data_IF_287844269800
#
_entry.id   IF_287844269800
#
_cell.length_a   1.000
_cell.length_b   1.000
_cell.length_c   1.000
_cell.angle_alpha   90.00
_cell.angle_beta   90.00
_cell.angle_gamma   90.00
#
_symmetry.space_group_name_H-M   'P 1'
#
loop_
_entity.id
_entity.type
_entity.pdbx_description
1 polymer ?
#
# COMPACT_ATOMS: atom_id res chain seq x y z
N UNK A 1 6.98 17.87 29.12
CA UNK A 1 6.13 16.86 28.09
C UNK A 1 6.51 16.35 26.78
N UNK A 2 6.96 15.35 26.15
CA UNK A 2 7.22 14.97 25.11
C UNK A 2 6.14 14.28 24.26
N UNK A 3 5.95 14.48 23.40
CA UNK A 3 5.42 13.80 22.08
C UNK A 3 6.43 13.24 21.14
N UNK A 4 6.32 11.76 20.82
CA UNK A 4 6.68 11.18 19.90
C UNK A 4 5.83 9.90 19.07
N UNK A 5 6.06 9.69 18.15
CA UNK A 5 5.83 8.80 17.47
C UNK A 5 7.10 7.34 17.62
N UNK A 6 8.24 7.81 17.52
CA UNK A 6 9.54 7.04 17.79
C UNK A 6 9.85 6.91 19.39
N UNK A 7 9.69 6.05 20.21
CA UNK A 7 10.22 6.23 21.26
C UNK A 7 12.05 5.87 21.72
N UNK A 8 12.37 5.45 20.00
CA UNK A 8 13.78 4.59 20.37
C UNK A 8 14.58 5.94 20.43
N UNK A 9 13.85 7.12 19.86
CA UNK A 9 14.85 8.43 19.87
C UNK A 9 15.26 9.82 20.87
N UNK A 10 14.51 8.99 22.14
CA UNK A 10 14.25 9.55 23.51
C UNK A 10 15.80 8.42 23.98
N UNK A 11 16.26 9.83 24.88
CA UNK A 11 17.13 8.86 25.36
C UNK A 11 16.92 7.93 26.84
N UNK A 12 17.68 6.73 26.79
CA UNK A 12 16.95 6.37 28.50
C UNK A 12 16.76 6.82 29.71
N UNK A 13 17.77 7.33 29.78
CA UNK A 13 17.93 8.57 30.97
C UNK A 13 16.64 9.75 31.31
N UNK A 14 16.23 10.05 30.11
CA UNK A 14 14.57 10.90 30.16
C UNK A 14 13.75 9.91 30.39
N UNK A 15 13.52 8.68 29.21
CA UNK A 15 11.97 7.53 29.59
C UNK A 15 12.46 7.38 31.44
N UNK A 16 13.68 6.89 31.35
CA UNK A 16 13.32 6.60 33.08
C UNK A 16 12.76 7.56 34.16
N UNK A 17 12.26 9.04 33.52
CA UNK A 17 11.92 9.76 34.73
C UNK A 17 10.64 10.31 33.97
N UNK A 18 10.32 9.57 33.28
CA UNK A 18 8.79 9.85 32.48
C UNK A 18 7.75 9.07 32.53
N UNK A 19 6.75 9.19 32.64
CA UNK A 19 5.37 8.54 32.78
C UNK A 19 4.91 8.22 30.95
N UNK A 20 4.91 7.33 30.75
CA UNK A 20 4.56 6.76 29.51
C UNK A 20 3.07 6.49 29.46
N UNK A 21 2.42 7.29 28.26
CA UNK A 21 1.11 6.93 28.00
C UNK A 21 1.09 6.46 26.27
N UNK A 22 0.86 5.56 25.99
CA UNK A 22 0.23 5.34 24.51
C UNK A 22 -0.79 5.45 24.15
N UNK A 23 -0.98 6.51 22.90
CA UNK A 23 -2.20 6.62 22.60
C UNK A 23 -2.20 5.77 20.86
N UNK A 24 -3.38 5.76 20.91
CA UNK A 24 -3.75 4.86 19.79
C UNK A 24 -3.71 5.31 18.37
N UNK A 25 -3.26 5.10 16.99
CA UNK A 25 -3.64 5.56 15.80
C UNK A 25 -5.09 5.47 16.06
N UNK A 26 -5.77 6.13 15.11
CA UNK A 26 -6.86 6.82 14.66
C UNK A 26 -7.37 5.31 13.97
N UNK A 27 -8.71 4.86 13.64
CA UNK A 27 -9.31 3.55 12.74
C UNK A 27 -9.49 4.69 11.74
N UNK A 28 -9.62 3.62 10.60
CA UNK A 28 -9.92 3.95 9.11
C UNK A 28 -11.28 4.86 9.06
N UNK A 29 -12.26 4.23 10.00
CA UNK A 29 -13.35 4.43 10.05
C UNK A 29 -13.81 5.57 10.95
N UNK A 30 -13.12 6.26 11.40
CA UNK A 30 -12.93 7.70 12.56
C UNK A 30 -12.32 8.25 11.42
N UNK A 31 -11.32 8.09 10.64
CA UNK A 31 -10.98 9.02 9.61
C UNK A 31 -11.99 9.30 8.48
N UNK A 32 -12.37 8.05 8.16
CA UNK A 32 -13.07 8.22 6.85
C UNK A 32 -14.49 9.59 7.64
N UNK A 33 -14.84 9.43 8.26
CA UNK A 33 -16.39 10.54 8.83
C UNK A 33 -15.22 11.53 9.51
N UNK A 34 -13.91 11.68 10.05
CA UNK A 34 -13.74 13.01 9.76
C UNK A 34 -13.64 13.94 8.26
N UNK A 35 -12.83 13.24 7.73
CA UNK A 35 -12.63 13.88 6.11
C UNK A 35 -13.96 13.87 5.32
N UNK A 36 -14.95 13.18 5.16
CA UNK A 36 -16.36 13.08 4.92
C UNK A 36 -16.88 14.58 6.13
N UNK A 37 -17.09 14.57 6.83
CA UNK A 37 -17.18 16.40 7.63
C UNK A 37 -16.25 17.63 7.16
N UNK A 38 -15.46 17.34 6.67
CA UNK A 38 -14.79 18.29 6.16
C UNK A 38 -15.01 18.34 4.93
N UNK A 39 -15.45 17.55 4.26
CA UNK A 39 -15.45 17.96 2.45
C UNK A 39 -16.85 18.71 2.93
N UNK A 40 -17.65 18.13 3.50
CA UNK A 40 -19.26 18.57 3.80
C UNK A 40 -18.64 20.25 3.99
N UNK A 41 -18.14 20.86 5.09
CA UNK A 41 -17.85 21.96 5.47
C UNK A 41 -17.37 23.03 4.11
N UNK A 42 -16.80 22.42 3.62
CA UNK A 42 -15.69 22.74 2.31
C UNK A 42 -16.66 22.96 1.07
N UNK A 43 -17.79 22.16 1.24
CA UNK A 43 -18.58 22.01 0.05
C UNK A 43 -17.84 21.10 -1.16
N UNK A 44 -16.56 19.93 -0.91
CA UNK A 44 -15.97 19.52 -1.99
C UNK A 44 -17.17 18.14 -1.56
N UNK A 45 -17.60 17.41 -3.28
CA UNK A 45 -17.58 16.14 -3.85
C UNK A 45 -16.68 15.37 -3.50
N UNK A 46 -16.91 14.23 -2.97
CA UNK A 46 -16.02 12.89 -2.49
C UNK A 46 -16.70 11.64 -2.87
N UNK A 47 -16.09 10.73 -3.46
CA UNK A 47 -17.08 9.31 -3.33
C UNK A 47 -16.05 8.94 -2.45
N UNK A 48 -17.05 7.72 -2.03
CA UNK A 48 -16.45 6.76 -0.90
C UNK A 48 -15.47 5.85 -1.02
N UNK A 49 -15.00 5.71 -2.37
CA UNK A 49 -13.62 4.98 -2.62
C UNK A 49 -12.81 5.54 -2.39
N UNK A 50 -12.52 7.00 -3.00
CA UNK A 50 -11.82 8.17 -2.59
C UNK A 50 -11.55 8.41 -0.85
N UNK A 51 -12.83 8.79 -0.51
CA UNK A 51 -11.95 8.70 0.88
C UNK A 51 -11.43 7.39 2.20
N UNK A 52 -11.86 6.36 1.03
CA UNK A 52 -11.09 4.66 1.35
C UNK A 52 -9.72 4.84 1.13
N UNK A 53 -9.35 5.08 -0.01
CA UNK A 53 -7.84 5.51 -0.21
C UNK A 53 -7.30 6.48 0.33
N UNK A 54 -7.33 7.16 0.98
CA UNK A 54 -7.11 8.21 1.58
C UNK A 54 -7.19 8.06 3.37
N UNK A 55 -8.07 7.99 3.56
CA UNK A 55 -7.48 7.05 5.05
C UNK A 55 -6.75 6.14 5.43
N UNK A 56 -6.91 4.67 4.21
CA UNK A 56 -5.70 3.63 4.33
C UNK A 56 -4.58 4.33 4.19
N UNK A 57 -4.31 5.53 3.32
CA UNK A 57 -2.94 5.91 2.68
C UNK A 57 -2.46 6.59 3.78
N UNK A 58 -3.29 7.19 4.72
CA UNK A 58 -3.10 8.04 6.00
C UNK A 58 -2.87 7.16 7.62
N UNK A 59 -2.40 6.03 6.76
CA UNK A 59 -1.89 5.26 8.52
C UNK A 59 -2.73 5.30 9.61
N UNK A 60 -3.80 5.88 9.94
CA UNK A 60 -4.62 6.14 11.30
C UNK A 60 -3.73 7.60 11.59
N UNK A 61 -3.33 8.32 11.18
CA UNK A 61 -2.76 9.42 11.01
C UNK A 61 -3.68 10.75 10.77
N UNK A 62 -4.54 11.74 11.38
CA UNK A 62 -5.42 12.29 11.10
C UNK A 62 -4.58 13.43 9.95
N UNK A 63 -3.48 13.91 11.01
CA UNK A 63 -2.89 14.94 10.14
C UNK A 63 -2.27 14.76 8.67
N UNK A 64 -1.44 13.65 8.72
CA UNK A 64 -1.75 13.12 7.53
C UNK A 64 -2.81 12.97 6.19
N UNK A 65 -4.04 12.32 6.92
CA UNK A 65 -4.97 11.80 6.13
C UNK A 65 -5.21 14.03 5.42
N UNK A 66 -5.33 14.81 6.22
CA UNK A 66 -5.54 15.95 5.92
C UNK A 66 -4.96 16.78 4.96
N UNK A 67 -3.87 16.44 5.11
CA UNK A 67 -3.11 16.89 3.94
C UNK A 67 -3.08 16.07 2.98
N UNK A 68 -3.04 14.69 2.69
CA UNK A 68 -3.61 14.06 1.35
C UNK A 68 -4.50 14.37 1.16
N UNK A 69 -6.03 14.77 1.32
CA UNK A 69 -7.32 15.68 1.33
C UNK A 69 -6.96 17.06 0.57
N UNK A 70 -6.16 17.17 1.26
CA UNK A 70 -5.67 18.97 0.59
C UNK A 70 -5.27 18.57 -0.78
N UNK A 71 -4.57 17.82 -1.08
CA UNK A 71 -3.91 17.52 -2.35
C UNK A 71 -4.77 16.93 -3.12
N UNK A 72 -5.69 15.92 -2.65
CA UNK A 72 -6.67 15.34 -3.69
C UNK A 72 -7.66 16.80 -4.15
N UNK A 73 -8.19 17.84 -3.12
CA UNK A 73 -8.96 18.70 -3.74
C UNK A 73 -8.01 19.60 -4.22
N UNK A 74 -6.86 19.72 -4.31
CA UNK A 74 -6.16 20.50 -5.71
C UNK A 74 -5.80 20.00 -6.81
N UNK A 75 -6.07 18.54 -7.05
CA UNK A 75 -6.11 17.99 -8.03
C UNK A 75 -7.77 17.86 -9.11
N UNK A 76 -8.51 17.47 -7.82
CA UNK A 76 -10.00 17.09 -7.99
C UNK A 76 -11.07 18.53 -8.53
N UNK A 77 -10.35 19.63 -8.03
CA UNK A 77 -10.98 21.26 -8.38
C UNK A 77 -12.84 20.83 -8.04
N UNK A 78 -12.64 20.16 -6.65
CA UNK A 78 -14.30 19.58 -6.26
C UNK A 78 -15.24 18.60 -6.75
N UNK A 79 -14.49 17.74 -6.96
CA UNK A 79 -14.97 16.85 -7.36
C UNK A 79 -14.10 15.53 -7.42
N UNK A 80 -13.93 14.41 -6.17
CA UNK A 80 -12.52 14.29 -6.76
C UNK A 80 -13.61 12.43 -6.57
N UNK A 81 -12.71 12.05 -7.46
CA UNK A 81 -12.58 10.47 -8.12
C UNK A 81 -11.81 9.63 -7.70
N UNK A 82 -11.82 8.48 -7.19
CA UNK A 82 -10.80 7.29 -7.22
C UNK A 82 -9.87 7.49 -8.12
N UNK A 83 -9.77 7.45 -9.30
CA UNK A 83 -8.82 7.36 -10.16
C UNK A 83 -7.98 8.68 -10.08
N UNK A 84 -8.18 9.73 -9.35
CA UNK A 84 -7.36 11.45 -9.15
C UNK A 84 -6.48 10.64 -8.04
N UNK A 85 -7.53 10.08 -6.94
CA UNK A 85 -6.50 9.58 -5.57
C UNK A 85 -5.96 8.53 -5.96
N UNK A 86 -6.03 7.72 -6.81
CA UNK A 86 -4.66 6.54 -7.07
C UNK A 86 -3.73 7.28 -7.76
N UNK A 87 -4.15 8.06 -8.42
CA UNK A 87 -2.89 8.74 -9.40
C UNK A 87 -1.94 9.50 -8.50
N UNK A 88 -2.27 10.62 -7.23
CA UNK A 88 -1.94 11.23 -6.52
C UNK A 88 -1.38 10.44 -5.79
N UNK A 89 -1.42 9.20 -5.16
CA UNK A 89 -0.78 8.09 -4.40
C UNK A 89 -0.03 7.91 -4.80
N UNK A 90 -0.11 7.60 -6.30
CA UNK A 90 1.08 6.65 -7.06
C UNK A 90 0.61 5.31 -7.12
N UNK A 91 -1.00 4.98 -6.97
CA UNK A 91 -1.17 3.38 -6.57
C UNK A 91 -1.55 2.95 -7.63
N UNK A 92 -0.55 1.64 -8.10
CA UNK A 92 -0.87 0.61 -9.07
C UNK A 92 -2.05 0.60 -9.39
N UNK A 93 -2.90 0.08 -10.57
CA UNK A 93 -3.83 -0.74 -11.14
C UNK A 93 -2.96 -2.45 -10.72
N UNK A 94 -4.20 -2.94 -9.57
CA UNK A 94 -4.05 -4.28 -8.93
C UNK A 94 -3.78 -5.47 -9.82
N UNK A 95 -4.56 -5.08 -11.36
CA UNK A 95 -4.90 -5.83 -12.22
C UNK A 95 -3.31 -6.41 -13.05
N UNK A 96 -2.80 -5.07 -13.31
CA UNK A 96 -1.37 -5.23 -13.67
C UNK A 96 -0.09 -5.31 -12.82
N UNK A 97 -0.32 -5.09 -11.72
CA UNK A 97 0.92 -6.08 -10.64
C UNK A 97 0.39 -7.47 -10.50
N UNK A 98 -0.87 -8.04 -10.37
CA UNK A 98 -0.74 -9.10 -10.57
C UNK A 98 -0.30 -10.01 -11.86
N UNK A 99 -0.15 -9.45 -13.39
CA UNK A 99 -0.17 -9.45 -14.11
C UNK A 99 1.75 -9.70 -14.34
N UNK A 100 2.35 -8.63 -13.77
CA UNK A 100 3.85 -8.60 -13.41
C UNK A 100 4.38 -9.65 -12.29
N UNK A 101 3.50 -9.93 -11.38
CA UNK A 101 3.71 -11.26 -10.39
C UNK A 101 3.88 -12.53 -11.35
N UNK A 102 2.28 -12.42 -12.53
CA UNK A 102 2.62 -13.87 -12.77
C UNK A 102 3.72 -13.89 -13.93
N UNK A 103 4.04 -13.04 -14.50
CA UNK A 103 5.32 -13.22 -15.22
C UNK A 103 6.20 -13.02 -15.20
N UNK A 104 6.52 -12.67 -13.54
CA UNK A 104 7.69 -13.39 -12.55
C UNK A 104 7.50 -15.19 -12.30
N UNK A 105 6.66 -15.23 -12.00
CA UNK A 105 6.55 -16.43 -11.44
C UNK A 105 6.76 -17.28 -12.81
N UNK A 106 6.25 -16.97 -14.00
CA UNK A 106 6.59 -17.70 -15.15
C UNK A 106 8.10 -17.78 -15.57
N UNK A 107 8.96 -16.79 -15.42
CA UNK A 107 10.31 -16.87 -15.43
C UNK A 107 10.22 -16.06 -17.15
N UNK A 108 9.26 -15.36 -17.13
CA UNK A 108 9.49 -14.63 -18.94
C UNK A 108 9.77 -13.22 -18.96
N UNK A 109 11.31 -12.76 -19.03
CA UNK A 109 11.88 -11.60 -18.51
C UNK A 109 11.73 -10.33 -19.95
N UNK A 110 10.90 -10.88 -21.13
CA UNK A 110 10.40 -10.30 -21.89
C UNK A 110 8.89 -9.49 -21.47
N UNK A 111 7.99 -10.49 -20.84
CA UNK A 111 6.74 -10.06 -20.70
C UNK A 111 7.11 -8.97 -18.98
N UNK A 112 8.14 -9.52 -18.10
CA UNK A 112 8.19 -8.53 -17.25
C UNK A 112 8.92 -7.59 -17.05
N UNK A 113 9.43 -7.44 -18.23
CA UNK A 113 9.98 -5.55 -18.57
C UNK A 113 8.36 -5.07 -19.17
N UNK A 114 8.10 -5.67 -19.85
CA UNK A 114 6.87 -4.31 -20.57
C UNK A 114 5.78 -4.23 -19.75
N UNK A 115 5.68 -5.51 -18.74
CA UNK A 115 4.09 -5.17 -17.55
C UNK A 115 5.01 -4.10 -16.56
N UNK A 116 6.64 -4.24 -16.53
CA UNK A 116 7.19 -3.26 -15.22
C UNK A 116 6.32 -2.18 -16.12
N UNK A 117 7.63 -1.65 -17.14
CA UNK A 117 7.30 -0.32 -18.00
C UNK A 117 6.20 0.24 -18.49
N UNK A 118 5.02 -0.71 -18.72
CA UNK A 118 3.65 -0.14 -18.81
C UNK A 118 2.89 0.10 -17.27
N UNK A 119 3.34 -0.24 -16.13
CA UNK A 119 2.80 0.40 -14.73
C UNK A 119 4.10 1.50 -14.80
N UNK A 120 4.62 1.73 -14.35
CA UNK A 120 5.62 3.45 -14.95
C UNK A 120 5.16 4.07 -15.31
N UNK A 121 5.03 3.58 -16.72
CA UNK A 121 3.91 5.02 -17.85
C UNK A 121 3.13 5.20 -17.13
N UNK A 122 1.96 4.46 -16.46
CA UNK A 122 1.01 4.79 -15.70
C UNK A 122 0.80 5.75 -14.45
N UNK A 123 2.27 5.77 -14.24
CA UNK A 123 2.48 6.24 -13.11
C UNK A 123 2.57 5.88 -11.51
N UNK A 124 3.03 4.66 -11.30
CA UNK A 124 3.23 3.73 -10.62
C UNK A 124 4.22 4.39 -9.73
N UNK A 125 4.53 4.46 -8.53
CA UNK A 125 5.91 4.64 -8.14
C UNK A 125 6.39 3.38 -7.87
N UNK A 126 7.90 3.19 -8.09
CA UNK A 126 8.42 1.50 -8.22
C UNK A 126 8.21 1.54 -6.45
N UNK A 127 8.19 1.82 -5.42
CA UNK A 127 8.57 1.38 -4.03
C UNK A 127 7.23 1.19 -3.50
N UNK A 128 6.40 1.80 -3.98
CA UNK A 128 5.21 1.10 -3.71
C UNK A 128 4.64 -0.41 -4.29
N UNK A 129 5.14 -0.44 -5.94
CA UNK A 129 4.99 -1.21 -6.57
C UNK A 129 6.03 -2.65 -6.00
N UNK A 130 7.23 -2.92 -5.44
CA UNK A 130 7.32 -3.21 -4.19
C UNK A 130 6.22 -4.27 -3.60
N UNK A 131 6.20 -2.67 -2.65
CA UNK A 131 5.23 -3.51 -1.38
C UNK A 131 4.39 -4.18 -1.98
N UNK A 132 3.51 -3.71 -3.08
CA UNK A 132 2.61 -4.43 -3.62
C UNK A 132 2.68 -6.00 -4.03
N UNK A 133 3.70 -6.13 -4.61
CA UNK A 133 4.19 -7.76 -4.66
C UNK A 133 4.67 -8.91 -3.62
N UNK A 134 5.13 -7.92 -2.37
CA UNK A 134 5.70 -8.42 -1.39
C UNK A 134 4.58 -8.85 -0.36
N UNK A 135 3.29 -8.16 -0.82
CA UNK A 135 1.94 -8.42 -0.40
C UNK A 135 1.86 -9.60 -1.51
N UNK A 136 1.45 -9.30 -2.45
CA UNK A 136 0.85 -10.75 -3.39
C UNK A 136 1.52 -12.02 -2.68
N UNK A 137 2.83 -12.19 -2.44
CA UNK A 137 3.60 -13.27 -2.00
C UNK A 137 3.22 -13.77 -1.02
N UNK A 138 2.88 -12.71 0.09
CA UNK A 138 2.41 -12.89 1.44
C UNK A 138 1.03 -13.41 1.12
N UNK A 139 0.16 -13.01 0.63
CA UNK A 139 -1.16 -13.52 -0.04
C UNK A 139 -1.20 -15.09 -0.51
N UNK A 140 -0.74 -14.87 -1.53
CA UNK A 140 -0.30 -16.71 -2.44
C UNK A 140 0.35 -17.38 -1.45
N UNK A 141 1.27 -16.91 -0.25
CA UNK A 141 1.62 -18.07 0.67
C UNK A 141 0.48 -18.55 1.56
N UNK A 142 -0.16 -17.73 2.09
CA UNK A 142 -1.13 -18.15 3.29
C UNK A 142 -2.24 -18.90 2.28
N UNK A 143 -2.78 -18.91 1.05
CA UNK A 143 -3.49 -19.80 -0.28
C UNK A 143 -2.83 -20.75 -0.01
N UNK A 144 -1.28 -20.84 -0.63
CA UNK A 144 -1.27 -22.13 -0.07
C UNK A 144 -1.00 -23.16 1.43
N UNK A 145 -0.39 -21.83 1.80
CA UNK A 145 -0.25 -22.90 3.30
C UNK A 145 -1.77 -23.06 4.22
N UNK A 146 -2.97 -22.66 3.61
CA UNK A 146 -3.86 -22.99 4.38
C UNK A 146 -4.48 -22.63 3.56
N UNK A 147 -5.80 -23.76 2.36
CA UNK A 147 -6.74 -23.64 1.47
C UNK A 147 -7.91 -23.02 1.83
N UNK A 148 -8.39 -23.64 3.54
CA UNK A 148 -9.25 -23.42 4.36
C UNK A 148 -9.56 -21.79 4.38
N UNK A 149 -8.60 -21.32 4.75
CA UNK A 149 -8.46 -20.26 5.18
C UNK A 149 -9.61 -18.36 4.35
N UNK A 150 -10.00 -18.38 5.40
CA UNK A 150 -11.15 -16.98 4.96
C UNK A 150 -10.49 -15.99 4.54
N UNK A 151 -9.93 -15.40 3.42
CA UNK A 151 -9.28 -14.14 3.48
C UNK A 151 -10.31 -12.92 3.08
N UNK A 152 -11.34 -13.37 3.02
CA UNK A 152 -12.47 -11.48 2.79
C UNK A 152 -12.22 -11.07 3.50
N UNK A 153 -11.82 -10.83 4.43
CA UNK A 153 -11.70 -9.28 5.10
C UNK A 153 -10.16 -8.69 5.15
N UNK A 154 -9.32 -9.43 4.42
CA UNK A 154 -8.16 -8.85 4.01
C UNK A 154 -7.64 -8.91 2.76
N UNK A 155 -8.79 -9.29 1.56
CA UNK A 155 -8.68 -9.37 0.03
C UNK A 155 -9.73 -9.22 -0.42
N UNK A 156 -10.02 -8.39 -1.65
CA UNK A 156 -10.77 -8.35 -2.82
C UNK A 156 -10.96 -9.78 -3.19
N UNK A 157 -12.36 -10.04 -3.96
CA UNK A 157 -12.57 -11.05 -4.61
C UNK A 157 -11.09 -11.56 -5.86
N UNK A 158 -11.45 -10.23 -6.58
CA UNK A 158 -10.37 -10.48 -7.53
C UNK A 158 -8.99 -11.17 -7.10
N UNK A 159 -8.87 -10.67 -5.86
CA UNK A 159 -6.96 -10.99 -5.56
C UNK A 159 -7.74 -12.11 -5.12
N UNK A 160 -8.65 -12.59 -4.04
CA UNK A 160 -8.71 -14.13 -3.98
C UNK A 160 -8.80 -14.77 -4.93
N UNK A 161 -9.58 -14.49 -5.90
CA UNK A 161 -9.14 -15.87 -7.12
C UNK A 161 -8.30 -16.11 -7.45
N UNK A 162 -7.27 -14.80 -8.03
CA UNK A 162 -6.01 -14.97 -8.46
C UNK A 162 -5.05 -15.48 -7.78
N UNK A 163 -4.93 -15.25 -6.50
CA UNK A 163 -4.38 -16.14 -5.34
C UNK A 163 -4.54 -17.71 -5.14
N UNK A 164 -5.66 -17.74 -5.65
CA UNK A 164 -6.03 -19.44 -5.40
C UNK A 164 -5.64 -20.31 -6.82
N UNK A 165 -5.61 -19.27 -7.81
CA UNK A 165 -5.25 -20.23 -9.04
C UNK A 165 -3.61 -19.79 -8.91
N UNK A 166 -3.18 -19.15 -8.62
CA UNK A 166 -1.36 -19.47 -8.39
C UNK A 166 -1.12 -20.28 -7.23
N UNK A 167 -1.70 -20.95 -6.61
CA UNK A 167 -1.49 -22.03 -5.73
C UNK A 167 -1.67 -23.22 -6.55
N UNK A 168 -2.13 -23.52 -7.76
CA UNK A 168 -2.21 -24.56 -8.90
C UNK A 168 -0.56 -24.90 -9.32
N UNK A 169 -0.13 -23.54 -9.69
CA UNK A 169 1.21 -23.81 -10.16
C UNK A 169 2.67 -23.41 -9.42
N UNK A 170 2.30 -23.09 -8.28
CA UNK A 170 3.09 -22.35 -7.54
C UNK A 170 3.67 -23.01 -5.91
N UNK A 171 4.98 -23.36 -5.78
CA UNK A 171 5.04 -23.34 -4.33
C UNK A 171 5.78 -22.46 -3.43
N UNK A 172 5.84 -23.04 -2.18
CA UNK A 172 6.06 -21.93 -0.69
C UNK A 172 7.35 -21.52 -0.85
N UNK A 173 8.40 -22.36 -1.65
CA UNK A 173 10.00 -21.73 -1.79
C UNK A 173 9.98 -20.98 -2.94
N UNK A 174 9.24 -21.16 -3.80
CA UNK A 174 9.35 -20.18 -4.88
C UNK A 174 9.00 -19.03 -4.46
N UNK A 175 7.78 -19.11 -4.10
CA UNK A 175 7.36 -17.59 -3.59
C UNK A 175 7.63 -17.04 -2.57
N UNK A 176 9.01 -17.74 -1.56
CA UNK A 176 9.76 -17.29 -0.89
C UNK A 176 10.85 -16.60 -1.28
N UNK A 177 11.18 -17.24 -2.29
CA UNK A 177 12.19 -16.86 -2.63
C UNK A 177 12.57 -15.76 -3.37
N UNK A 178 11.22 -15.62 -4.38
CA UNK A 178 10.69 -13.82 -4.92
C UNK A 178 10.52 -13.07 -4.07
N UNK A 179 9.86 -13.06 -2.58
CA UNK A 179 9.90 -12.44 -1.84
C UNK A 179 11.46 -11.82 -1.07
N UNK A 180 12.16 -12.48 -0.75
CA UNK A 180 13.19 -12.76 -0.12
C UNK A 180 14.17 -11.55 -1.45
N UNK A 181 13.97 -11.75 -2.56
CA UNK A 181 14.22 -10.80 -3.44
C UNK A 181 13.89 -9.16 -3.44
N UNK A 182 12.62 -9.49 -3.33
CA UNK A 182 11.84 -8.39 -3.05
C UNK A 182 12.22 -7.17 -1.96
N UNK A 183 12.13 -8.09 -0.22
CA UNK A 183 13.18 -6.64 0.41
C UNK A 183 14.38 -6.71 0.23
N UNK A 184 15.12 -7.45 -0.75
CA UNK A 184 16.47 -6.97 -0.43
C UNK A 184 16.60 -6.21 -1.58
N UNK A 185 16.09 -5.71 -2.91
CA UNK A 185 15.93 -4.64 -3.87
C UNK A 185 14.96 -3.51 -2.76
N UNK A 186 14.05 -3.97 -2.05
CA UNK A 186 13.52 -2.85 -1.70
C UNK A 186 14.53 -2.23 -0.62
N UNK A 187 15.72 -2.62 0.07
CA UNK A 187 16.24 -2.32 0.95
C UNK A 187 17.65 -1.17 -0.14
N UNK A 188 18.09 -1.58 -1.34
CA UNK A 188 19.33 -1.65 -2.17
C UNK A 188 18.92 -0.26 -2.58
N UNK A 189 16.84 -0.13 -3.32
CA UNK A 189 16.33 0.90 -3.63
C UNK A 189 16.59 2.50 -3.14
N UNK A 190 16.42 2.06 -1.53
CA UNK A 190 15.89 3.43 -0.42
C UNK A 190 17.82 3.83 -0.61
N UNK A 191 19.04 3.31 -1.31
CA UNK A 191 20.16 3.65 -1.08
C UNK A 191 20.54 4.31 -2.63
N UNK A 192 20.02 4.00 -3.23
CA UNK A 192 20.17 4.48 -5.05
C UNK A 192 19.51 5.78 -5.57
N UNK A 193 20.00 6.22 -6.22
CA UNK A 193 19.83 7.59 -7.01
C UNK A 193 19.27 7.27 -8.24
N UNK A 194 18.97 6.18 -8.78
CA UNK A 194 17.78 5.84 -9.53
C UNK A 194 16.84 4.52 -9.48
N UNK A 195 15.78 4.99 -9.07
CA UNK A 195 14.79 4.64 -8.00
C UNK A 195 14.32 3.30 -9.35
N UNK A 196 14.27 3.63 -10.66
CA UNK A 196 13.05 3.12 -11.82
C UNK A 196 14.58 2.51 -12.55
N UNK A 197 15.73 2.09 -11.95
CA UNK A 197 16.91 1.78 -12.95
C UNK A 197 17.58 0.48 -11.45
N UNK A 198 17.32 0.69 -10.21
CA UNK A 198 17.62 -0.38 -9.16
C UNK A 198 16.78 -1.74 -9.17
#
# INVERSE_FOLDING_TARGET
IFCTTEIRKIPITVLSRCQKFDLRRVSSTEIINHLKMICESEKVLIDSESLNLLARSSEGSVRDSLSLLDQAISIGKNDIKAEDVKVMLGLSDKSKVWDLFDSLMEGDPLKVIKNYEDLLNDGSDPLLLIEELMSICHNVTRAIAVPSLDMSQSMSEFEMVRATNSTKNLNIPSVNKCWQILIKGQAEIQSTYSIKEA
#
